data_IF_858391633487
#
_entry.id   IF_858391633487
#
_cell.length_a   1.000
_cell.length_b   1.000
_cell.length_c   1.000
_cell.angle_alpha   90.00
_cell.angle_beta   90.00
_cell.angle_gamma   90.00
#
_symmetry.space_group_name_H-M   'P 1'
#
loop_
_entity.id
_entity.type
_entity.pdbx_description
1 polymer ?
#
# COMPACT_ATOMS: atom_id res chain seq x y z
N UNK A 1 -44.15 -3.12 -4.53
CA UNK A 1 -43.23 -2.35 -3.50
C UNK A 1 -42.00 -3.27 -2.95
N UNK A 2 -42.02 -4.69 -3.11
CA UNK A 2 -40.76 -5.32 -2.65
C UNK A 2 -39.93 -5.38 -4.16
N UNK A 3 -40.20 -5.21 -5.26
CA UNK A 3 -39.50 -4.99 -6.15
C UNK A 3 -38.79 -3.71 -6.38
N UNK A 4 -39.59 -2.57 -6.10
CA UNK A 4 -38.70 -1.44 -5.65
C UNK A 4 -37.69 -1.33 -4.62
N UNK A 5 -37.64 -1.91 -3.41
CA UNK A 5 -36.74 -2.44 -2.71
C UNK A 5 -35.65 -2.78 -2.71
N UNK A 6 -35.58 -3.72 -3.94
CA UNK A 6 -34.91 -4.77 -4.55
C UNK A 6 -33.64 -3.40 -5.04
N UNK A 7 -34.39 -3.31 -6.11
CA UNK A 7 -33.88 -2.59 -7.19
C UNK A 7 -32.75 -1.06 -6.53
N UNK A 8 -33.60 -0.90 -5.57
CA UNK A 8 -32.57 0.47 -4.24
C UNK A 8 -31.35 -0.40 -3.70
N UNK A 9 -31.73 -1.65 -2.99
CA UNK A 9 -30.90 -2.03 -2.95
C UNK A 9 -29.35 -2.97 -3.76
N UNK A 10 -29.77 -2.85 -4.79
CA UNK A 10 -28.80 -3.50 -5.71
C UNK A 10 -27.89 -2.32 -7.14
N UNK A 11 -28.03 -0.89 -5.94
CA UNK A 11 -27.34 0.65 -6.83
C UNK A 11 -25.99 0.11 -6.37
N UNK A 12 -25.55 -0.20 -7.48
CA UNK A 12 -23.68 -0.37 -7.16
C UNK A 12 -23.13 0.89 -7.02
N UNK A 13 -22.25 1.36 -5.91
CA UNK A 13 -21.52 2.42 -5.50
C UNK A 13 -20.65 2.39 -6.24
N UNK A 14 -20.80 3.82 -6.56
CA UNK A 14 -19.75 4.75 -7.89
C UNK A 14 -19.54 5.94 -7.01
N UNK A 15 -17.99 5.86 -7.26
CA UNK A 15 -17.62 7.57 -7.34
C UNK A 15 -16.05 7.70 -7.71
N UNK A 16 -16.04 9.14 -7.78
CA UNK A 16 -15.11 9.75 -8.91
C UNK A 16 -14.02 10.25 -7.91
N UNK A 17 -12.79 10.04 -8.68
CA UNK A 17 -11.35 10.23 -7.70
C UNK A 17 -10.42 10.70 -9.01
N UNK A 18 -9.09 11.94 -8.65
CA UNK A 18 -8.66 11.76 -9.64
C UNK A 18 -7.43 10.74 -9.73
N UNK A 19 -6.89 9.99 -8.75
CA UNK A 19 -6.14 9.10 -8.06
C UNK A 19 -6.70 8.41 -7.61
N UNK A 20 -6.50 7.09 -7.71
CA UNK A 20 -6.38 5.35 -6.84
C UNK A 20 -5.44 5.06 -6.86
N UNK A 21 -5.13 4.63 -5.68
CA UNK A 21 -3.73 4.06 -5.31
C UNK A 21 -4.52 2.52 -4.50
N UNK A 22 -4.06 1.54 -5.27
CA UNK A 22 -4.14 -0.05 -4.72
C UNK A 22 -3.10 -0.65 -3.52
N UNK A 23 -3.51 -0.69 -1.97
CA UNK A 23 -2.51 -1.60 -1.23
C UNK A 23 -1.85 0.47 -0.27
N UNK A 24 -2.28 -0.14 0.51
CA UNK A 24 -1.56 0.83 1.60
C UNK A 24 -0.44 0.19 2.96
N UNK A 25 0.84 -0.07 1.91
CA UNK A 25 2.18 -0.56 2.39
C UNK A 25 2.68 0.89 2.32
N UNK A 26 3.85 0.44 2.49
CA UNK A 26 4.53 1.77 2.21
C UNK A 26 5.02 2.95 1.06
N UNK A 27 4.76 2.16 -0.28
CA UNK A 27 4.64 2.47 -1.75
C UNK A 27 3.48 3.54 -1.21
N UNK A 28 2.63 2.32 -1.26
CA UNK A 28 0.89 3.26 -1.43
C UNK A 28 0.89 4.46 -0.51
N UNK A 29 1.22 4.26 0.70
CA UNK A 29 0.78 5.58 1.40
C UNK A 29 1.57 6.80 1.28
N UNK A 30 2.97 6.41 0.47
CA UNK A 30 3.62 7.84 0.04
C UNK A 30 2.97 8.59 -1.59
N UNK A 31 2.67 7.40 -2.14
CA UNK A 31 1.83 7.86 -3.22
C UNK A 31 0.26 8.69 -3.32
N UNK A 32 0.03 8.04 -2.10
CA UNK A 32 -1.19 8.45 -1.75
C UNK A 32 -1.13 9.75 -1.08
N UNK A 33 -0.48 10.04 -0.17
CA UNK A 33 -0.26 11.68 0.22
C UNK A 33 0.66 12.77 -0.81
N UNK A 34 1.25 12.13 -1.70
CA UNK A 34 1.95 13.05 -2.67
C UNK A 34 0.98 13.49 -3.59
N UNK A 35 -0.62 12.80 -4.26
CA UNK A 35 -1.11 13.12 -4.74
C UNK A 35 -2.07 13.79 -4.43
N UNK A 36 -2.65 13.32 -2.92
CA UNK A 36 -3.54 14.45 -2.27
C UNK A 36 -2.79 15.99 -2.12
N UNK A 37 -1.75 15.75 -1.67
CA UNK A 37 -0.88 16.82 -1.50
C UNK A 37 -0.82 17.99 -2.61
N UNK A 38 -0.52 17.17 -3.71
CA UNK A 38 -0.90 17.91 -4.64
C UNK A 38 -2.45 18.91 -5.25
N UNK A 39 -2.90 18.34 -4.28
CA UNK A 39 -4.35 18.90 -4.75
C UNK A 39 -5.35 17.61 -5.40
N UNK A 40 -5.31 16.42 -5.87
CA UNK A 40 -5.77 15.46 -6.66
C UNK A 40 -6.91 14.66 -5.46
N UNK A 41 -8.05 14.56 -5.24
CA UNK A 41 -8.83 14.05 -5.09
C UNK A 41 -8.61 12.52 -5.07
N UNK A 42 -8.08 12.11 -4.03
CA UNK A 42 -7.31 10.61 -3.90
C UNK A 42 -8.00 9.49 -3.03
N UNK A 43 -8.01 8.22 -3.56
CA UNK A 43 -8.46 7.28 -2.54
C UNK A 43 -7.17 6.02 -2.41
N UNK A 44 -7.20 5.71 -1.68
CA UNK A 44 -6.38 4.39 -1.51
C UNK A 44 -6.98 3.11 -0.42
N UNK A 45 -6.34 2.09 -1.30
CA UNK A 45 -7.45 0.81 -1.03
C UNK A 45 -6.33 0.26 -0.22
N UNK A 46 -6.70 -0.51 1.19
CA UNK A 46 -6.03 -1.93 1.78
C UNK A 46 -6.93 -2.91 2.26
N UNK A 47 -6.59 -4.27 1.79
CA UNK A 47 -7.67 -5.29 2.93
C UNK A 47 -7.69 -4.82 4.27
N UNK A 48 -6.78 -4.54 5.17
CA UNK A 48 -7.21 -4.62 6.19
C UNK A 48 -6.54 -2.92 6.57
N UNK A 49 -7.36 -2.26 7.90
CA UNK A 49 -6.83 -0.98 8.64
C UNK A 49 -6.10 -1.34 9.38
N UNK A 50 -5.21 -2.24 9.71
CA UNK A 50 -4.29 -2.62 10.68
C UNK A 50 -3.46 -2.93 10.14
N UNK A 51 -3.29 -2.85 8.86
CA UNK A 51 -1.84 -3.50 7.98
C UNK A 51 -1.42 -2.32 6.88
N UNK A 52 -2.19 -1.10 7.28
CA UNK A 52 -1.40 0.40 6.61
C UNK A 52 0.14 0.61 7.15
N UNK A 53 1.00 1.01 6.20
CA UNK A 53 2.26 0.84 6.51
C UNK A 53 2.86 -0.29 7.33
N UNK A 54 2.65 -1.37 7.35
CA UNK A 54 2.73 -2.71 8.31
C UNK A 54 4.31 -3.29 7.97
N UNK A 55 4.83 -3.27 9.05
CA UNK A 55 6.24 -3.92 8.79
C UNK A 55 6.31 -5.75 9.64
N UNK A 56 6.29 -6.62 8.50
CA UNK A 56 5.69 -7.43 8.82
C UNK A 56 7.26 -8.27 9.05
N UNK A 57 8.43 -7.86 8.99
CA UNK A 57 9.79 -8.72 9.10
C UNK A 57 10.41 -7.66 10.24
N UNK A 58 11.62 -7.28 10.06
CA UNK A 58 12.34 -6.67 10.73
C UNK A 58 11.92 -4.75 10.65
N UNK A 59 10.61 -4.26 11.85
CA UNK A 59 10.70 -3.24 11.77
C UNK A 59 11.46 -1.83 12.06
N UNK A 60 11.99 -1.95 10.78
CA UNK A 60 13.65 -0.71 10.75
C UNK A 60 13.29 0.03 9.03
N UNK A 61 13.33 1.57 9.50
CA UNK A 61 13.60 2.20 8.39
C UNK A 61 14.96 2.55 8.50
N UNK A 62 15.50 2.45 7.39
CA UNK A 62 17.01 3.09 6.59
C UNK A 62 17.67 1.54 7.04
N UNK A 63 19.35 2.07 6.82
CA UNK A 63 20.24 1.30 7.38
C UNK A 63 20.98 1.41 5.59
N UNK A 64 21.98 0.33 5.63
CA UNK A 64 23.13 0.31 4.45
C UNK A 64 21.73 0.32 3.08
N UNK A 65 22.48 0.77 2.07
CA UNK A 65 21.54 0.98 0.57
C UNK A 65 20.26 1.36 0.92
N UNK A 66 19.76 1.76 2.29
CA UNK A 66 18.18 2.34 2.37
C UNK A 66 17.93 3.63 3.15
N UNK A 67 19.27 3.99 3.39
CA UNK A 67 19.02 5.46 4.63
C UNK A 67 19.32 6.27 2.95
N UNK A 68 19.86 6.31 2.10
CA UNK A 68 19.57 7.29 1.30
C UNK A 68 18.30 7.55 0.19
N UNK A 69 17.88 6.53 -0.12
CA UNK A 69 16.15 5.83 -0.36
C UNK A 69 15.59 7.38 0.37
N UNK A 70 15.38 6.32 1.94
CA UNK A 70 14.61 7.25 3.08
C UNK A 70 14.71 9.21 2.71
N UNK A 71 16.13 9.53 2.39
CA UNK A 71 16.52 10.76 2.87
C UNK A 71 16.04 11.55 1.33
N UNK A 72 16.09 11.05 0.31
CA UNK A 72 15.66 11.46 -0.92
C UNK A 72 14.34 11.27 -1.03
N UNK A 73 13.33 10.33 -0.44
CA UNK A 73 11.78 10.57 -0.29
C UNK A 73 11.80 11.73 0.93
N UNK A 74 12.35 11.55 2.10
CA UNK A 74 11.83 13.24 2.73
C UNK A 74 12.18 14.14 2.20
N UNK A 75 12.84 14.87 1.25
CA UNK A 75 13.78 15.70 0.44
C UNK A 75 12.43 16.52 -0.27
N UNK A 76 11.95 15.08 -0.88
CA UNK A 76 10.20 15.25 -1.62
C UNK A 76 9.28 15.48 -0.80
N UNK A 77 9.45 15.58 0.42
CA UNK A 77 8.39 16.09 1.48
C UNK A 77 7.46 15.00 1.54
N UNK A 78 8.35 13.64 1.49
CA UNK A 78 7.53 12.42 2.13
C UNK A 78 7.14 11.87 3.35
N UNK A 79 6.41 11.08 4.25
CA UNK A 79 6.22 10.86 5.52
C UNK A 79 6.85 9.86 6.04
N UNK A 80 7.30 8.85 5.29
CA UNK A 80 8.55 7.49 6.15
C UNK A 80 9.34 8.46 7.27
N UNK A 81 9.80 9.48 6.55
CA UNK A 81 11.07 10.19 7.36
C UNK A 81 10.68 10.84 8.76
N UNK A 82 9.43 11.82 8.24
CA UNK A 82 9.10 11.84 9.76
C UNK A 82 7.71 11.44 10.44
N UNK A 83 7.42 9.61 10.06
CA UNK A 83 6.85 9.22 10.67
C UNK A 83 7.33 8.07 11.70
N UNK A 84 9.17 7.70 11.64
CA UNK A 84 10.14 6.77 11.61
C UNK A 84 10.38 7.45 13.37
N UNK A 85 10.29 9.31 13.06
CA UNK A 85 11.03 10.23 14.19
C UNK A 85 10.14 10.08 15.32
N UNK A 86 8.78 9.93 15.01
CA UNK A 86 8.17 9.74 15.81
C UNK A 86 7.85 8.48 16.65
N UNK A 87 8.09 7.69 16.31
CA UNK A 87 8.22 6.05 16.56
C UNK A 87 9.33 5.21 16.82
N UNK A 88 10.70 6.04 16.29
CA UNK A 88 11.53 4.57 16.80
C UNK A 88 11.76 4.72 18.63
N UNK A 89 12.34 3.20 18.49
CA UNK A 89 12.52 3.13 20.03
C UNK A 89 14.63 3.10 20.04
N UNK A 90 14.99 2.64 18.90
CA UNK A 90 16.39 3.15 18.95
C UNK A 90 16.60 3.17 17.26
N UNK A 91 17.84 4.73 17.19
CA UNK A 91 18.49 5.31 16.30
C UNK A 91 19.90 4.81 16.45
N UNK A 92 20.53 4.02 15.06
CA UNK A 92 22.09 3.89 15.26
C UNK A 92 22.47 3.95 13.79
N UNK A 93 23.74 4.90 14.08
CA UNK A 93 24.41 4.53 12.71
C UNK A 93 25.32 3.49 12.40
N UNK A 94 24.41 2.96 11.42
CA UNK A 94 25.75 1.92 10.63
C UNK A 94 27.09 1.96 10.16
N UNK A 95 28.15 1.33 9.92
CA UNK A 95 29.45 1.85 9.28
C UNK A 95 30.50 2.49 9.71
N UNK A 96 30.41 3.15 10.63
CA UNK A 96 30.85 4.20 11.37
C UNK A 96 32.48 3.83 11.00
N UNK A 97 33.05 2.75 11.29
CA UNK A 97 34.23 1.86 11.33
C UNK A 97 34.79 2.24 9.12
N UNK A 98 34.02 2.01 8.46
CA UNK A 98 34.20 2.14 7.08
C UNK A 98 34.28 3.57 6.01
N UNK A 99 34.27 4.53 6.98
CA UNK A 99 34.21 5.77 6.56
C UNK A 99 32.86 6.51 5.75
N UNK A 100 32.70 7.79 6.03
CA UNK A 100 31.15 8.60 5.92
C UNK A 100 30.72 8.35 4.79
N UNK A 101 31.02 8.11 4.00
CA UNK A 101 30.11 7.60 2.04
C UNK A 101 29.17 6.14 2.56
N UNK A 102 29.78 5.85 3.61
CA UNK A 102 28.70 4.48 3.74
C UNK A 102 27.97 4.31 5.02
N UNK A 103 28.37 5.61 5.82
CA UNK A 103 27.66 5.82 7.25
C UNK A 103 26.02 5.82 6.73
N UNK A 104 25.64 4.98 7.50
CA UNK A 104 24.13 4.68 7.04
C UNK A 104 23.32 4.74 8.35
N UNK A 105 22.27 5.75 8.90
CA UNK A 105 21.25 5.89 9.55
C UNK A 105 20.26 4.71 9.75
N UNK A 106 20.12 3.67 11.05
CA UNK A 106 19.32 2.79 10.76
C UNK A 106 18.66 3.19 11.97
N UNK A 107 16.99 3.17 12.20
CA UNK A 107 16.34 3.59 13.07
C UNK A 107 15.17 1.94 13.25
N UNK A 108 14.97 1.72 14.08
CA UNK A 108 14.15 0.41 15.07
C UNK A 108 12.63 0.96 15.25
N UNK A 109 11.67 0.57 14.40
CA UNK A 109 9.95 1.16 14.97
C UNK A 109 9.76 0.66 15.74
N UNK A 110 8.95 1.41 17.00
CA UNK A 110 7.83 0.54 17.19
C UNK A 110 6.59 0.06 16.17
N UNK A 111 7.01 -0.59 16.18
CA UNK A 111 5.85 -1.48 14.82
C UNK A 111 4.57 -1.05 14.44
N UNK A 112 3.87 -0.88 15.93
CA UNK A 112 2.26 -0.64 16.21
C UNK A 112 2.26 0.82 16.13
N UNK A 113 2.92 1.88 16.85
CA UNK A 113 2.85 3.41 17.03
C UNK A 113 2.96 3.79 15.58
N UNK A 114 3.92 3.12 14.76
CA UNK A 114 4.51 3.43 13.41
C UNK A 114 3.11 3.41 12.69
N UNK A 115 2.31 1.87 12.45
CA UNK A 115 1.40 2.12 11.49
C UNK A 115 0.25 2.33 12.03
N UNK A 116 0.11 3.26 13.18
CA UNK A 116 -1.29 3.79 13.52
C UNK A 116 -0.96 5.15 13.31
N UNK A 117 0.18 6.18 13.55
CA UNK A 117 0.64 7.05 13.53
C UNK A 117 0.35 7.22 11.62
N UNK A 118 1.13 6.57 10.56
CA UNK A 118 0.78 6.38 9.03
C UNK A 118 -0.62 6.99 9.08
N UNK A 119 -1.38 5.54 9.71
CA UNK A 119 -2.92 5.44 9.08
C UNK A 119 -3.95 6.92 9.69
N UNK A 120 -3.35 7.41 11.19
CA UNK A 120 -3.79 8.74 11.17
C UNK A 120 -3.46 9.96 10.39
N UNK A 121 -2.16 9.91 9.84
CA UNK A 121 -1.41 11.04 8.95
C UNK A 121 -2.78 10.98 7.19
N UNK A 122 -2.94 9.33 7.27
CA UNK A 122 -3.73 9.24 5.88
C UNK A 122 -5.22 9.41 6.13
N UNK A 123 -5.82 9.52 7.11
CA UNK A 123 -7.04 9.61 7.42
C UNK A 123 -7.56 11.20 7.92
N UNK A 124 -6.19 11.77 7.82
CA UNK A 124 -6.41 13.36 8.56
C UNK A 124 -5.19 14.28 7.32
N UNK A 125 -5.59 13.74 6.40
CA UNK A 125 -4.89 14.68 5.14
C UNK A 125 -6.14 15.24 3.87
N UNK A 126 -6.40 16.24 3.99
CA UNK A 126 -7.38 16.66 3.29
C UNK A 126 -6.95 16.03 1.83
N UNK A 127 -8.12 16.29 1.13
CA UNK A 127 -8.08 14.99 -0.56
C UNK A 127 -7.97 13.74 -0.26
N UNK A 128 -7.82 13.23 0.33
CA UNK A 128 -7.34 11.80 0.86
C UNK A 128 -8.48 10.81 1.72
N UNK A 129 -9.25 9.82 0.90
CA UNK A 129 -9.87 9.07 1.60
C UNK A 129 -9.40 7.74 1.46
N UNK A 130 -9.00 7.23 2.82
CA UNK A 130 -8.77 5.75 3.38
C UNK A 130 -9.65 4.46 2.98
N UNK A 131 -9.67 3.76 2.39
CA UNK A 131 -10.83 2.48 2.35
C UNK A 131 -10.19 1.53 2.75
N UNK A 132 -10.80 0.22 3.19
CA UNK A 132 -10.96 -1.21 3.37
C UNK A 132 -11.61 -1.65 1.88
N UNK A 133 -10.80 -2.40 1.11
CA UNK A 133 -11.43 -2.95 0.53
C UNK A 133 -10.26 -3.78 -0.18
N UNK A 134 -10.77 -4.98 -1.33
CA UNK A 134 -10.28 -5.60 -2.12
C UNK A 134 -10.31 -4.53 -3.01
N UNK A 135 -9.19 -4.41 -4.31
CA UNK A 135 -9.67 -4.33 -5.54
C UNK A 135 -9.32 -5.85 -5.93
N UNK A 136 -10.48 -5.96 -6.97
CA UNK A 136 -10.43 -7.01 -8.16
C UNK A 136 -10.08 -7.10 -9.58
N UNK A 137 -10.29 -6.03 -10.06
CA UNK A 137 -10.61 -5.61 -11.31
C UNK A 137 -9.93 -4.08 -11.78
N UNK A 138 -9.11 -3.99 -12.96
CA UNK A 138 -8.84 -2.61 -13.42
C UNK A 138 -10.09 -2.30 -14.59
N UNK A 139 -10.81 -1.17 -14.60
CA UNK A 139 -11.80 -1.58 -15.78
C UNK A 139 -11.06 -0.33 -16.61
N UNK A 140 -10.96 -0.94 -17.77
CA UNK A 140 -9.69 -0.57 -19.30
C UNK A 140 -10.61 -0.16 -20.44
N UNK A 141 -11.02 1.14 -20.52
CA UNK A 141 -12.09 1.32 -21.98
C UNK A 141 -10.90 2.15 -23.15
N UNK A 142 -10.87 1.70 -24.38
CA UNK A 142 -9.95 1.96 -25.58
C UNK A 142 -8.30 1.95 -24.59
N UNK A 143 -7.65 1.21 -24.22
CA UNK A 143 -6.91 1.10 -24.04
C UNK A 143 -6.03 1.86 -22.93
N UNK A 144 -7.32 2.26 -22.15
CA UNK A 144 -6.72 3.77 -21.04
C UNK A 144 -7.74 3.25 -19.76
N UNK A 145 -6.79 3.62 -18.54
CA UNK A 145 -7.62 3.33 -17.20
C UNK A 145 -8.55 4.40 -16.66
N UNK A 146 -10.05 3.33 -16.62
CA UNK A 146 -11.11 4.38 -15.65
C UNK A 146 -11.40 4.16 -14.81
N UNK A 147 -10.37 3.14 -14.20
CA UNK A 147 -11.15 2.82 -12.17
C UNK A 147 -11.09 1.67 -12.21
N UNK A 148 -11.43 1.40 -11.13
CA UNK A 148 -11.20 -0.09 -10.63
C UNK A 148 -12.80 -0.39 -10.19
N UNK A 149 -12.76 -1.88 -9.97
CA UNK A 149 -13.71 -2.56 -9.13
C UNK A 149 -13.29 -2.84 -7.58
N UNK A 150 -14.20 -3.37 -7.16
CA UNK A 150 -13.59 -4.04 -5.59
C UNK A 150 -14.89 -5.33 -5.76
N UNK A 151 -14.01 -6.09 -4.48
CA UNK A 151 -14.74 -7.14 -4.37
C UNK A 151 -16.32 -7.66 -3.96
N UNK A 152 -16.45 -6.23 -3.35
CA UNK A 152 -17.93 -5.89 -3.15
C UNK A 152 -18.75 -5.35 -4.50
N UNK A 153 -18.27 -5.41 -5.30
CA UNK A 153 -18.57 -4.75 -6.85
C UNK A 153 -18.54 -3.59 -6.51
N UNK A 154 -18.18 -2.74 -5.79
CA UNK A 154 -18.01 -1.32 -6.12
C UNK A 154 -17.21 -0.86 -7.31
N UNK A 155 -17.87 0.25 -7.33
CA UNK A 155 -16.86 0.71 -8.99
C UNK A 155 -16.41 1.62 -8.34
N UNK A 156 -15.21 2.47 -8.86
CA UNK A 156 -14.31 3.58 -8.47
C UNK A 156 -13.83 3.92 -9.23
N UNK A 157 -13.80 5.39 -10.13
CA UNK A 157 -13.64 5.71 -11.86
C UNK A 157 -12.62 6.59 -10.73
N UNK A 158 -11.13 6.82 -11.97
CA UNK A 158 -10.33 7.51 -11.61
C UNK A 158 -9.51 7.96 -12.81
N UNK A 159 -8.93 9.12 -13.13
CA UNK A 159 -7.94 9.11 -14.21
C UNK A 159 -6.72 8.62 -14.10
N UNK A 160 -6.39 8.08 -13.23
CA UNK A 160 -4.85 7.52 -12.92
C UNK A 160 -5.26 6.25 -12.04
N UNK A 161 -4.66 5.21 -11.74
CA UNK A 161 -4.51 4.43 -11.13
C UNK A 161 -3.30 3.74 -10.66
N UNK A 162 -2.42 4.00 -9.24
CA UNK A 162 -1.24 3.62 -8.74
C UNK A 162 -1.43 2.24 -8.20
N UNK A 163 -0.74 1.10 -8.53
CA UNK A 163 -0.56 -0.31 -8.10
C UNK A 163 0.49 -0.23 -7.16
N UNK A 164 0.44 -0.47 -5.93
CA UNK A 164 1.58 -0.96 -4.65
C UNK A 164 1.17 -1.73 -3.82
N UNK A 165 0.68 -2.76 -4.48
CA UNK A 165 0.19 -4.26 -3.85
C UNK A 165 1.13 -5.24 -3.19
N UNK A 166 2.29 -4.72 -3.22
CA UNK A 166 3.65 -5.25 -2.25
C UNK A 166 3.87 -6.75 -2.59
N UNK A 167 3.60 -7.39 -1.38
CA UNK A 167 3.70 -9.05 -1.50
C UNK A 167 2.60 -9.20 -0.87
N UNK A 168 1.41 -8.88 -1.01
CA UNK A 168 0.55 -9.60 -1.06
C UNK A 168 -0.58 -10.54 -1.92
N UNK A 169 -0.10 -9.87 -3.90
CA UNK A 169 -0.84 -10.50 -4.80
C UNK A 169 -0.88 -11.60 -4.62
N UNK A 170 -1.85 -12.77 -4.80
CA UNK A 170 -1.55 -14.05 -4.83
C UNK A 170 -0.33 -14.39 -4.14
N UNK A 171 -0.41 -14.26 -3.01
CA UNK A 171 0.62 -14.37 -1.74
C UNK A 171 0.75 -15.80 -1.16
N UNK A 172 1.41 -16.40 -1.08
CA UNK A 172 1.65 -18.10 -0.43
C UNK A 172 2.89 -18.28 0.62
N UNK A 173 2.94 -18.20 1.73
CA UNK A 173 3.70 -17.71 2.86
C UNK A 173 4.60 -19.66 2.81
N UNK A 174 5.79 -20.10 2.74
CA UNK A 174 6.07 -21.36 3.09
C UNK A 174 6.99 -21.22 4.54
N UNK A 175 6.46 -21.93 4.87
CA UNK A 175 7.28 -22.08 6.62
C UNK A 175 7.83 -24.04 6.20
N UNK A 176 9.47 -24.57 6.01
CA UNK A 176 9.70 -25.64 5.55
C UNK A 176 8.49 -26.35 4.44
N UNK A 177 7.91 -27.44 4.46
CA UNK A 177 7.22 -28.30 3.76
C UNK A 177 6.04 -27.67 3.53
N UNK A 178 6.16 -27.02 4.31
CA UNK A 178 4.28 -26.23 4.96
C UNK A 178 3.98 -24.74 4.10
N UNK A 179 2.81 -24.93 3.17
CA UNK A 179 2.37 -23.99 2.48
C UNK A 179 1.20 -23.24 2.89
N UNK A 180 1.04 -21.97 3.15
CA UNK A 180 -0.21 -21.30 3.43
C UNK A 180 -0.70 -20.02 2.43
N UNK A 181 -1.63 -20.08 1.50
CA UNK A 181 -1.90 -19.34 0.73
C UNK A 181 -2.72 -18.28 1.41
N UNK A 182 -1.50 -17.54 2.12
CA UNK A 182 -2.06 -15.94 2.95
C UNK A 182 -0.76 -15.34 2.39
N UNK A 183 -0.85 -14.05 2.51
CA UNK A 183 0.07 -12.16 2.71
C UNK A 183 0.80 -12.84 4.27
N UNK A 184 2.12 -11.92 4.46
CA UNK A 184 2.62 -11.87 5.62
C UNK A 184 1.97 -11.69 7.08
N UNK A 185 2.04 -12.34 7.47
CA UNK A 185 1.08 -12.18 9.31
C UNK A 185 0.01 -12.83 9.09
N UNK A 186 -0.42 -13.92 8.19
CA UNK A 186 -1.60 -14.52 7.87
C UNK A 186 -2.83 -13.68 8.01
N UNK A 187 -2.39 -12.24 6.88
CA UNK A 187 -3.49 -11.92 6.20
C UNK A 187 -3.73 -12.16 5.27
N UNK A 188 -4.58 -11.89 4.86
CA UNK A 188 -5.55 -12.60 3.23
C UNK A 188 -4.91 -11.89 2.17
N UNK A 189 -4.42 -13.14 1.03
CA UNK A 189 -4.26 -12.24 -0.13
C UNK A 189 -5.29 -11.62 -0.91
N UNK A 190 -4.59 -10.64 -1.66
CA UNK A 190 -5.57 -10.36 -2.96
C UNK A 190 -4.90 -11.37 -3.90
N UNK A 191 -6.12 -12.46 -4.38
CA UNK A 191 -6.20 -13.65 -5.24
C UNK A 191 -6.88 -13.15 -6.40
N UNK A 192 -7.38 -12.04 -6.67
CA UNK A 192 -8.22 -11.78 -7.72
C UNK A 192 -7.59 -10.59 -9.22
N UNK A 193 -7.10 -9.30 -8.41
CA UNK A 193 -7.18 -8.41 -9.32
C UNK A 193 -5.46 -8.83 -10.36
N UNK A 194 -4.49 -10.13 -10.03
CA UNK A 194 -3.80 -10.68 -10.48
C UNK A 194 -4.27 -11.08 -12.45
N UNK A 195 -5.24 -11.73 -12.00
CA UNK A 195 -6.01 -12.24 -13.25
C UNK A 195 -6.56 -11.06 -14.43
N UNK A 196 -7.29 -9.73 -13.67
CA UNK A 196 -7.52 -8.86 -14.45
C UNK A 196 -6.50 -7.85 -14.91
N UNK A 197 -5.36 -8.00 -14.34
CA UNK A 197 -3.94 -6.98 -14.83
C UNK A 197 -3.26 -8.24 -15.87
N UNK A 198 -3.48 -9.61 -16.07
CA UNK A 198 -2.84 -9.89 -17.41
C UNK A 198 -3.47 -10.34 -18.48
N UNK A 199 -4.91 -10.36 -17.98
CA UNK A 199 -5.95 -9.69 -19.27
C UNK A 199 -5.72 -8.18 -20.08
N UNK A 200 -4.98 -7.30 -18.75
CA UNK A 200 -4.82 -5.92 -19.46
C UNK A 200 -3.06 -5.84 -20.39
N UNK A 201 -2.52 -7.43 -20.13
CA UNK A 201 -0.80 -7.05 -20.79
C UNK A 201 -0.55 -7.07 -20.08
N UNK A 202 -0.53 -7.05 -18.52
CA UNK A 202 0.89 -6.85 -17.65
C UNK A 202 0.94 -7.97 -17.39
N UNK A 203 2.38 -8.11 -17.36
CA UNK A 203 3.42 -9.62 -17.29
C UNK A 203 3.60 -9.54 -16.01
N UNK A 204 3.02 -10.73 -15.84
CA UNK A 204 3.67 -10.99 -13.91
C UNK A 204 4.45 -12.09 -13.78
N UNK A 205 5.32 -11.54 -12.97
CA UNK A 205 6.40 -12.84 -12.33
C UNK A 205 6.50 -13.00 -10.95
N UNK A 206 6.28 -14.21 -10.31
CA UNK A 206 6.44 -14.90 -9.36
C UNK A 206 7.57 -14.47 -8.46
N UNK A 207 7.46 -13.72 -7.27
CA UNK A 207 8.84 -13.27 -6.55
C UNK A 207 8.93 -14.07 -5.25
N UNK A 208 9.76 -14.44 -4.94
CA UNK A 208 10.20 -15.61 -3.46
C UNK A 208 10.85 -13.82 -2.81
N UNK A 209 10.46 -14.11 -1.58
CA UNK A 209 10.85 -13.04 -0.62
C UNK A 209 11.45 -14.10 0.68
N UNK A 210 12.65 -14.27 0.80
CA UNK A 210 13.42 -15.11 1.89
C UNK A 210 13.23 -14.18 3.27
N UNK A 211 12.18 -14.50 4.15
CA UNK A 211 12.60 -14.07 5.43
C UNK A 211 13.32 -15.07 6.26
N UNK A 212 14.19 -14.22 7.23
CA UNK A 212 15.29 -14.99 7.74
C UNK A 212 14.97 -14.95 9.26
#
# INVERSE_FOLDING_TARGET
>A
VENLFMEDLMKTVEECYDVIVVGAGHAGCEAALAAARLGCETIIFTVSMNSVALMPCNPNIGGSSKGHLVKEIDALGGEMGKNIDKTYIQSKMLNKSKGPAVHSLRAQADKDAYSMTMRYTLQNTDHLTLRQAEVTELIVEDGSIRGVRTFSGAVYHAKAVVLATGTYLKARCLYGEVVNYTGPNGLQAANYLSQSLKDNGVELFPVLKRYN
#
